data_IF_111784920068
#
_entry.id   IF_111784920068
#
_cell.length_a   1.000
_cell.length_b   1.000
_cell.length_c   1.000
_cell.angle_alpha   90.00
_cell.angle_beta   90.00
_cell.angle_gamma   90.00
#
_symmetry.space_group_name_H-M   'P 1'
#
loop_
_entity.id
_entity.type
_entity.pdbx_description
1 polymer ?
#
# COMPACT_ATOMS: atom_id res chain seq x y z
N UNK A 1 9.63 -44.70 -8.11
CA UNK A 1 10.84 -43.85 -8.21
C UNK A 1 9.76 -42.48 -8.25
N UNK A 2 9.66 -41.60 -7.07
CA UNK A 2 8.67 -40.68 -7.82
C UNK A 2 9.87 -39.38 -7.66
N UNK A 3 10.40 -38.62 -8.77
CA UNK A 3 11.46 -37.79 -8.53
C UNK A 3 10.83 -36.40 -8.24
N UNK A 4 10.97 -36.14 -7.41
CA UNK A 4 10.32 -34.74 -6.59
C UNK A 4 11.15 -33.63 -7.55
N UNK A 5 10.70 -32.87 -8.32
CA UNK A 5 10.79 -31.53 -8.62
C UNK A 5 10.47 -30.51 -8.00
N UNK A 6 12.49 -30.19 -7.21
CA UNK A 6 12.57 -28.90 -6.15
C UNK A 6 12.29 -27.80 -7.19
N UNK A 7 11.47 -27.03 -7.43
CA UNK A 7 11.67 -25.74 -7.77
C UNK A 7 13.42 -24.99 -7.35
N UNK A 8 13.88 -24.68 -8.54
CA UNK A 8 15.01 -23.82 -8.51
C UNK A 8 14.46 -22.71 -8.41
N UNK A 9 14.91 -21.83 -6.91
CA UNK A 9 15.16 -20.29 -7.01
C UNK A 9 16.28 -20.21 -8.03
N UNK A 10 15.61 -19.21 -8.90
CA UNK A 10 16.48 -18.29 -9.59
C UNK A 10 16.94 -17.34 -8.13
N UNK A 11 18.75 -17.19 -8.61
CA UNK A 11 19.06 -16.20 -7.26
C UNK A 11 18.21 -14.69 -7.61
N UNK A 12 17.97 -14.25 -6.32
CA UNK A 12 17.43 -12.88 -6.39
C UNK A 12 19.08 -11.95 -6.71
N UNK A 13 18.57 -11.24 -7.81
CA UNK A 13 19.57 -10.29 -8.37
C UNK A 13 20.08 -9.85 -7.34
N UNK A 14 21.38 -9.30 -6.95
CA UNK A 14 22.19 -8.22 -6.25
C UNK A 14 21.31 -7.29 -5.75
N UNK A 15 20.81 -7.33 -4.79
CA UNK A 15 20.66 -5.94 -4.06
C UNK A 15 21.76 -5.07 -4.50
N UNK A 16 21.45 -3.96 -5.06
CA UNK A 16 22.09 -2.67 -4.89
C UNK A 16 22.90 -2.31 -3.39
N UNK A 17 23.87 -2.06 -3.08
CA UNK A 17 24.75 -1.73 -1.67
C UNK A 17 23.66 -0.51 -1.42
N UNK A 18 22.32 -0.96 -0.45
CA UNK A 18 22.04 0.39 0.19
C UNK A 18 22.88 1.57 0.67
N UNK A 19 22.50 3.08 0.32
CA UNK A 19 23.48 4.19 0.40
C UNK A 19 23.38 3.96 1.82
N UNK A 20 24.69 3.83 2.44
CA UNK A 20 24.21 4.08 3.90
C UNK A 20 24.52 5.30 4.64
N UNK A 21 23.20 5.67 4.94
CA UNK A 21 23.08 6.89 5.50
C UNK A 21 23.82 7.01 7.15
N UNK A 22 24.56 7.93 7.12
CA UNK A 22 25.62 8.28 8.59
C UNK A 22 24.21 8.02 9.41
N UNK A 23 24.98 7.87 10.61
CA UNK A 23 23.65 7.89 11.58
C UNK A 23 23.60 8.96 12.05
N UNK A 24 24.67 10.08 11.74
CA UNK A 24 24.75 11.41 11.85
C UNK A 24 24.58 12.04 10.75
N UNK A 25 23.39 12.85 10.49
CA UNK A 25 23.67 13.73 9.22
C UNK A 25 23.94 15.43 9.29
N UNK A 26 25.23 15.57 9.45
CA UNK A 26 26.17 16.80 9.87
C UNK A 26 25.29 18.21 9.23
N UNK A 27 24.27 17.82 8.21
CA UNK A 27 24.22 18.87 7.31
C UNK A 27 22.54 19.29 8.27
N UNK A 28 21.71 18.55 8.61
CA UNK A 28 20.94 18.91 9.70
C UNK A 28 20.92 19.44 11.08
N UNK A 29 22.24 19.67 11.03
CA UNK A 29 22.24 20.75 12.75
C UNK A 29 22.37 21.89 12.12
N UNK A 30 21.94 23.02 13.17
CA UNK A 30 22.22 24.53 12.76
C UNK A 30 23.24 24.74 14.22
N UNK A 31 24.92 25.07 13.58
CA UNK A 31 25.51 25.09 14.67
C UNK A 31 25.65 26.68 14.91
N UNK A 32 24.67 27.69 14.59
CA UNK A 32 24.39 28.63 14.87
C UNK A 32 24.04 29.01 16.47
N UNK A 33 23.12 28.04 16.69
CA UNK A 33 22.42 27.88 18.17
C UNK A 33 23.38 27.15 19.70
N UNK A 34 22.95 28.01 20.01
CA UNK A 34 23.83 27.25 21.29
C UNK A 34 22.98 26.50 22.45
N UNK A 35 23.33 24.39 22.11
CA UNK A 35 23.54 23.58 22.53
C UNK A 35 22.67 23.92 23.81
N UNK A 36 23.50 25.01 24.54
CA UNK A 36 22.69 24.91 26.20
C UNK A 36 21.31 25.62 26.01
N UNK A 37 20.40 26.37 25.03
CA UNK A 37 19.81 27.34 24.50
C UNK A 37 18.43 26.53 24.00
N UNK A 38 18.91 25.63 23.18
CA UNK A 38 18.01 24.97 22.27
C UNK A 38 18.64 23.60 21.64
N UNK A 39 19.03 22.38 22.55
CA UNK A 39 19.57 21.80 21.96
C UNK A 39 18.81 21.03 20.77
N UNK A 40 17.41 20.65 20.97
CA UNK A 40 16.39 20.33 19.78
C UNK A 40 16.88 20.71 18.16
N UNK A 41 17.02 22.39 18.40
CA UNK A 41 17.19 23.11 16.96
C UNK A 41 18.13 23.00 17.22
N UNK A 42 19.54 22.90 17.69
CA UNK A 42 20.89 22.58 16.83
C UNK A 42 20.44 21.25 16.00
N UNK A 43 20.25 20.23 16.84
CA UNK A 43 20.96 18.73 16.00
C UNK A 43 19.04 19.01 14.76
N UNK A 44 18.32 19.65 14.63
CA UNK A 44 17.09 19.64 13.43
C UNK A 44 17.14 20.71 13.03
N UNK A 45 17.35 21.81 13.10
CA UNK A 45 16.72 22.92 12.59
C UNK A 45 17.21 23.11 11.09
N UNK A 46 18.04 22.38 10.79
CA UNK A 46 17.89 22.63 9.18
C UNK A 46 16.96 21.70 8.58
N UNK A 47 16.86 20.81 9.02
CA UNK A 47 15.98 19.69 8.59
C UNK A 47 14.64 20.41 8.87
N UNK A 48 14.47 20.62 9.39
CA UNK A 48 13.17 21.57 9.48
C UNK A 48 13.06 22.51 8.74
N UNK A 49 13.93 23.32 8.08
CA UNK A 49 13.53 24.34 7.22
C UNK A 49 13.28 23.81 6.00
N UNK A 50 14.70 22.49 5.72
CA UNK A 50 14.38 21.87 4.64
C UNK A 50 13.13 20.99 4.21
N UNK A 51 12.56 20.67 5.22
CA UNK A 51 11.21 19.94 4.74
C UNK A 51 9.81 20.33 5.67
N UNK A 52 9.38 21.32 4.72
CA UNK A 52 8.04 21.74 5.90
C UNK A 52 7.08 20.64 5.64
N UNK A 53 6.00 20.82 6.36
CA UNK A 53 5.07 19.82 6.54
C UNK A 53 4.59 19.63 4.65
N UNK A 54 3.69 18.41 4.23
CA UNK A 54 3.24 18.85 3.09
C UNK A 54 1.67 19.09 3.61
N UNK A 55 1.01 19.56 2.44
CA UNK A 55 -0.47 19.94 2.49
C UNK A 55 -1.20 18.52 2.71
N UNK A 56 -0.57 17.77 2.40
CA UNK A 56 -1.57 16.44 2.94
C UNK A 56 -1.36 15.59 4.12
N UNK A 57 -0.56 16.32 4.73
CA UNK A 57 0.29 15.90 6.59
C UNK A 57 -0.15 16.78 7.60
N UNK A 58 -0.72 16.35 8.76
CA UNK A 58 -0.69 17.03 9.75
C UNK A 58 0.34 17.25 10.55
N UNK A 59 1.30 16.23 10.64
CA UNK A 59 2.74 16.18 11.11
C UNK A 59 3.63 15.69 10.00
N UNK A 60 4.84 15.85 9.78
CA UNK A 60 5.89 15.30 9.23
C UNK A 60 7.21 15.16 9.91
N UNK A 61 8.11 14.26 9.89
CA UNK A 61 9.24 13.71 10.23
C UNK A 61 10.10 12.35 9.56
N UNK A 62 11.06 11.94 10.54
CA UNK A 62 11.72 10.77 9.46
C UNK A 62 11.16 9.60 9.60
N UNK A 63 10.00 9.07 10.43
CA UNK A 63 8.78 8.25 10.04
C UNK A 63 7.97 8.28 8.67
N UNK A 64 7.41 9.53 8.79
CA UNK A 64 6.52 9.74 7.60
C UNK A 64 7.44 9.93 6.17
N UNK A 65 8.59 10.12 6.34
CA UNK A 65 9.24 10.38 5.37
C UNK A 65 9.70 8.65 4.62
N UNK A 66 10.11 7.83 6.03
CA UNK A 66 10.51 6.24 5.45
C UNK A 66 9.37 5.78 4.84
N UNK A 67 7.85 6.15 5.83
CA UNK A 67 6.63 5.47 4.90
C UNK A 67 6.37 6.05 3.79
N UNK A 68 6.97 7.26 3.24
CA UNK A 68 6.51 8.08 1.85
C UNK A 68 7.43 7.12 0.87
N UNK A 69 8.85 6.92 1.15
CA UNK A 69 9.82 6.46 0.64
C UNK A 69 9.71 4.86 -0.02
N UNK A 70 8.98 4.08 0.70
CA UNK A 70 8.10 2.43 1.07
C UNK A 70 7.40 2.60 0.32
N UNK A 71 6.10 3.48 0.30
CA UNK A 71 5.33 3.91 -0.63
C UNK A 71 5.68 3.75 -2.58
N UNK A 72 6.64 4.84 -2.63
CA UNK A 72 7.29 4.71 -3.61
C UNK A 72 7.88 3.97 -4.48
N UNK A 73 8.59 3.05 -3.22
CA UNK A 73 9.19 2.12 -4.14
C UNK A 73 8.23 0.72 -4.24
N UNK A 74 7.18 0.61 -3.27
CA UNK A 74 6.23 -0.43 -3.76
C UNK A 74 5.61 -0.25 -4.94
N UNK A 75 5.13 0.93 -4.98
CA UNK A 75 4.59 1.53 -6.27
C UNK A 75 5.67 1.24 -7.58
N UNK A 76 6.52 1.72 -7.47
CA UNK A 76 7.74 1.44 -8.36
C UNK A 76 7.42 -0.25 -9.00
N UNK A 77 7.91 -1.10 -7.70
CA UNK A 77 7.67 -2.57 -7.84
C UNK A 77 6.53 -3.31 -8.80
N UNK A 78 5.44 -2.10 -8.75
CA UNK A 78 4.12 -2.50 -8.75
C UNK A 78 3.74 -2.54 -10.29
N UNK A 79 4.73 -1.35 -10.40
CA UNK A 79 4.84 -0.79 -12.19
C UNK A 79 5.19 -1.49 -12.81
N UNK A 80 6.32 -1.56 -12.46
CA UNK A 80 7.38 -2.66 -13.31
C UNK A 80 6.70 -4.16 -13.36
N UNK A 81 6.01 -4.86 -12.33
CA UNK A 81 5.45 -6.17 -12.34
C UNK A 81 3.87 -6.23 -13.01
N UNK A 82 3.39 -4.74 -13.45
CA UNK A 82 2.48 -4.64 -14.36
C UNK A 82 2.43 -4.92 -15.51
N UNK A 83 3.68 -4.32 -15.74
CA UNK A 83 3.71 -4.34 -17.59
C UNK A 83 4.67 -5.76 -18.26
N UNK A 84 5.32 -6.56 -16.90
CA UNK A 84 5.46 -7.78 -17.37
C UNK A 84 4.84 -8.90 -18.13
N UNK A 85 4.77 -8.57 -19.48
CA UNK A 85 4.00 -9.60 -19.73
C UNK A 85 4.87 -10.78 -20.12
N UNK A 86 6.21 -11.44 -19.53
CA UNK A 86 6.77 -12.55 -19.61
C UNK A 86 5.99 -13.35 -18.22
N UNK A 87 5.54 -12.62 -17.12
CA UNK A 87 5.44 -13.51 -16.06
C UNK A 87 4.70 -14.89 -16.46
N UNK A 88 4.90 -15.59 -15.37
CA UNK A 88 4.88 -17.43 -15.84
C UNK A 88 3.27 -17.53 -15.20
N UNK A 89 2.71 -18.24 -15.62
CA UNK A 89 1.01 -18.46 -14.76
C UNK A 89 1.23 -19.26 -13.59
N UNK A 90 0.51 -18.43 -12.22
CA UNK A 90 0.63 -19.08 -11.15
C UNK A 90 1.40 -18.57 -10.68
N UNK A 91 2.52 -17.67 -11.40
CA UNK A 91 3.22 -16.95 -10.48
C UNK A 91 3.13 -15.99 -9.59
N UNK A 92 3.89 -15.22 -8.35
CA UNK A 92 3.09 -13.94 -7.78
C UNK A 92 3.71 -13.24 -8.74
N UNK A 93 4.17 -12.45 -9.46
CA UNK A 93 4.31 -11.45 -10.15
C UNK A 93 2.89 -11.65 -11.21
N UNK A 94 2.45 -12.78 -11.61
CA UNK A 94 1.29 -12.74 -12.66
C UNK A 94 0.32 -12.30 -12.04
N UNK A 95 0.26 -12.82 -10.46
CA UNK A 95 -1.05 -12.20 -9.49
C UNK A 95 -1.44 -10.77 -9.45
N UNK A 96 0.21 -10.55 -8.96
CA UNK A 96 -0.09 -9.06 -8.63
C UNK A 96 -0.41 -8.43 -9.65
N UNK A 97 -0.02 -8.68 -11.01
CA UNK A 97 -0.02 -7.96 -12.45
C UNK A 97 -1.25 -7.55 -12.69
N UNK A 98 -2.20 -9.21 -12.54
CA UNK A 98 -3.53 -9.35 -12.69
C UNK A 98 -4.45 -8.66 -12.30
N UNK A 99 -3.99 -8.54 -10.64
CA UNK A 99 -4.79 -7.84 -9.43
C UNK A 99 -4.88 -6.60 -9.97
N UNK A 100 -3.57 -5.88 -10.20
CA UNK A 100 -3.36 -4.48 -10.21
C UNK A 100 -3.98 -4.11 -11.54
N UNK A 101 -3.70 -4.31 -12.57
CA UNK A 101 -4.47 -3.94 -14.06
C UNK A 101 -5.95 -4.14 -13.74
N UNK A 102 -6.45 -5.11 -13.62
CA UNK A 102 -8.16 -5.18 -12.54
C UNK A 102 -8.42 -3.98 -12.19
N UNK A 103 -7.86 -3.62 -11.10
CA UNK A 103 -8.30 -2.50 -10.40
C UNK A 103 -7.67 -1.57 -11.12
N UNK A 104 -7.16 -0.85 -11.71
CA UNK A 104 -7.17 0.39 -12.64
C UNK A 104 -7.53 0.52 -14.07
N UNK A 105 -8.62 -0.72 -14.19
CA UNK A 105 -8.97 -0.67 -15.43
C UNK A 105 -10.85 -0.19 -15.43
N UNK A 106 -10.79 1.39 -14.94
CA UNK A 106 -11.61 2.19 -14.89
C UNK A 106 -12.66 1.94 -16.45
N UNK A 107 -12.29 1.63 -17.49
CA UNK A 107 -13.17 1.41 -18.71
C UNK A 107 -13.98 0.23 -18.11
N UNK A 108 -13.79 -0.80 -17.76
CA UNK A 108 -14.13 -2.13 -17.52
C UNK A 108 -15.10 -2.05 -16.09
N UNK A 109 -14.32 -1.26 -15.24
CA UNK A 109 -15.12 -0.62 -13.70
C UNK A 109 -16.38 0.02 -13.68
N UNK A 110 -16.20 0.95 -14.68
CA UNK A 110 -17.50 2.26 -15.41
C UNK A 110 -18.75 1.02 -16.05
N UNK A 111 -18.36 0.28 -16.98
CA UNK A 111 -19.15 -0.08 -17.60
C UNK A 111 -19.58 -1.40 -16.92
N UNK A 112 -19.02 -1.68 -15.85
CA UNK A 112 -19.81 -2.44 -14.87
C UNK A 112 -20.71 -1.94 -13.72
N UNK A 113 -20.49 -0.94 -13.31
CA UNK A 113 -21.37 -0.36 -12.69
C UNK A 113 -21.45 -0.71 -11.68
N UNK A 114 -23.15 -0.96 -11.43
CA UNK A 114 -23.32 -1.78 -9.94
C UNK A 114 -23.68 -2.95 -9.98
N UNK A 115 -23.65 -3.39 -11.68
CA UNK A 115 -24.71 -4.48 -11.74
C UNK A 115 -23.96 -5.90 -10.96
N UNK A 116 -22.92 -5.81 -10.29
CA UNK A 116 -22.72 -7.17 -9.26
C UNK A 116 -23.65 -6.88 -7.98
N UNK A 117 -23.68 -5.65 -7.66
CA UNK A 117 -24.65 -5.22 -6.59
C UNK A 117 -25.87 -5.78 -6.73
N UNK A 118 -26.63 -5.96 -7.78
CA UNK A 118 -27.84 -5.88 -7.86
C UNK A 118 -28.68 -7.35 -7.33
N UNK A 119 -28.30 -8.48 -7.52
CA UNK A 119 -28.24 -9.50 -6.67
C UNK A 119 -28.85 -8.92 -4.56
N UNK A 120 -27.58 -8.22 -4.81
CA UNK A 120 -28.10 -8.00 -2.93
C UNK A 120 -29.12 -6.97 -3.49
N UNK A 121 -29.33 -5.90 -3.24
CA UNK A 121 -30.38 -5.22 -4.19
C UNK A 121 -32.04 -5.77 -3.84
N UNK A 122 -32.16 -6.60 -4.70
CA UNK A 122 -32.81 -7.55 -5.03
C UNK A 122 -33.29 -8.33 -3.49
N UNK A 123 -32.63 -8.92 -2.79
CA UNK A 123 -32.16 -9.46 -1.55
C UNK A 123 -32.94 -8.70 -0.42
N UNK A 124 -32.18 -7.05 -0.64
CA UNK A 124 -33.05 -6.26 0.15
C UNK A 124 -34.43 -5.88 0.14
N UNK A 125 -34.96 -5.86 -1.39
CA UNK A 125 -36.42 -5.74 -1.74
C UNK A 125 -37.40 -6.79 -1.22
N UNK A 126 -36.70 -7.79 -0.90
CA UNK A 126 -37.40 -9.04 -0.81
C UNK A 126 -37.43 -8.92 0.93
N UNK A 127 -37.09 -8.23 1.89
CA UNK A 127 -37.35 -8.34 3.30
C UNK A 127 -39.13 -8.33 3.24
N UNK A 128 -39.16 -9.20 4.15
CA UNK A 128 -41.15 -8.83 4.71
C UNK A 128 -40.59 -8.80 6.23
N UNK A 129 -39.84 -9.19 7.26
CA UNK A 129 -39.73 -9.05 8.64
C UNK A 129 -38.48 -8.79 9.56
N UNK A 130 -38.06 -8.69 10.79
CA UNK A 130 -37.10 -8.52 10.86
C UNK A 130 -35.79 -9.70 11.40
N UNK A 131 -36.75 -10.74 11.12
CA UNK A 131 -35.68 -12.18 11.10
C UNK A 131 -35.19 -12.28 9.60
N UNK A 132 -35.81 -11.50 8.27
CA UNK A 132 -35.06 -12.10 7.34
C UNK A 132 -33.66 -10.77 7.27
N UNK A 133 -34.19 -9.79 8.06
CA UNK A 133 -33.30 -8.76 7.88
C UNK A 133 -31.85 -9.20 8.64
N UNK A 134 -32.50 -9.68 9.72
CA UNK A 134 -30.90 -10.64 10.68
C UNK A 134 -30.32 -11.65 9.57
N UNK A 135 -31.35 -12.12 9.08
CA UNK A 135 -30.65 -13.59 8.35
C UNK A 135 -29.76 -12.40 7.32
N UNK A 136 -30.68 -11.91 6.51
CA UNK A 136 -29.73 -11.36 4.99
C UNK A 136 -28.29 -10.51 5.99
N UNK A 137 -28.36 -9.88 7.39
CA UNK A 137 -27.00 -9.27 7.27
C UNK A 137 -26.22 -10.63 7.91
N UNK A 138 -26.30 -11.45 8.46
CA UNK A 138 -25.31 -12.45 8.78
C UNK A 138 -25.00 -13.28 7.25
N UNK A 139 -25.65 -13.12 6.25
CA UNK A 139 -25.18 -13.26 4.78
C UNK A 139 -24.08 -12.45 4.37
N UNK A 140 -24.65 -11.18 3.99
CA UNK A 140 -23.96 -9.92 4.11
C UNK A 140 -22.49 -9.48 4.77
N UNK A 141 -22.55 -9.94 6.04
CA UNK A 141 -21.11 -10.60 6.86
C UNK A 141 -20.28 -11.50 6.57
N UNK A 142 -21.10 -12.23 6.36
CA UNK A 142 -20.32 -13.84 5.71
C UNK A 142 -19.71 -13.47 4.36
N UNK A 143 -20.07 -12.50 3.41
CA UNK A 143 -19.59 -12.39 1.80
C UNK A 143 -18.66 -10.92 2.05
N UNK A 144 -18.39 -11.02 3.28
CA UNK A 144 -17.14 -9.27 3.34
C UNK A 144 -17.72 -8.22 3.57
N UNK A 145 -18.79 -8.08 3.12
CA UNK A 145 -19.54 -6.55 3.73
C UNK A 145 -19.21 -6.15 5.59
N UNK A 146 -18.47 -5.40 5.67
CA UNK A 146 -18.04 -5.24 6.83
C UNK A 146 -19.09 -3.94 7.20
N UNK A 147 -18.72 -3.44 8.43
CA UNK A 147 -19.42 -1.68 8.89
C UNK A 147 -20.33 -1.57 8.95
N UNK A 148 -21.64 -2.38 9.08
CA UNK A 148 -23.24 -2.51 8.89
C UNK A 148 -23.58 -2.17 10.75
N UNK A 149 -22.53 -2.51 11.47
CA UNK A 149 -22.88 -2.05 13.53
C UNK A 149 -21.33 -2.23 13.85
#
# INVERSE_FOLDING_TARGET
MIAGCTPKEKPVTKTEARETVPAIVMENMDTTINPADDFFRICNNNWLKNNPIPEEYTTFGAFTEIDRNNEILIQGIIDEVSKDASAQPGSTAQKIRDFYNAGMDTVAINERGFKELLPYFEKVDALTDKADLAKLLGELHSDGFGGLF
#
